data_IF_835153048389
#
_entry.id   IF_835153048389
#
_cell.length_a   1.000
_cell.length_b   1.000
_cell.length_c   1.000
_cell.angle_alpha   90.00
_cell.angle_beta   90.00
_cell.angle_gamma   90.00
#
_symmetry.space_group_name_H-M   'P 1'
#
loop_
_entity.id
_entity.type
_entity.pdbx_description
1 polymer ?
#
# COMPACT_ATOMS: atom_id res chain seq x y z
N UNK A 1 -5.69 45.31 49.47
CA UNK A 1 -4.07 45.12 49.21
C UNK A 1 -4.19 44.24 49.68
N UNK A 2 -3.12 43.06 48.74
CA UNK A 2 -1.75 42.61 48.43
C UNK A 2 -2.03 41.16 49.63
N UNK A 3 -2.35 39.86 49.05
CA UNK A 3 -0.50 39.47 48.64
C UNK A 3 -0.48 38.10 47.91
N UNK A 4 0.00 38.13 46.98
CA UNK A 4 0.60 37.17 46.16
C UNK A 4 1.29 36.19 47.40
N UNK A 5 1.68 34.76 46.76
CA UNK A 5 3.03 33.93 47.05
C UNK A 5 3.23 32.61 46.38
N UNK A 6 3.93 32.30 45.68
CA UNK A 6 4.11 31.26 44.31
C UNK A 6 4.81 30.47 44.83
N UNK A 7 4.61 29.26 43.35
CA UNK A 7 4.84 27.52 43.44
C UNK A 7 6.58 27.71 44.30
N UNK A 8 6.50 26.16 44.89
CA UNK A 8 7.87 26.60 45.16
C UNK A 8 8.96 25.85 44.57
N UNK A 9 10.33 26.11 44.21
CA UNK A 9 11.44 25.63 43.50
C UNK A 9 12.06 24.59 43.80
N UNK A 10 13.21 24.53 43.01
CA UNK A 10 14.11 23.69 43.99
C UNK A 10 14.20 22.14 44.53
N UNK A 11 15.20 21.23 43.80
CA UNK A 11 16.61 21.28 43.21
C UNK A 11 17.21 20.14 42.80
N UNK A 12 17.41 19.72 41.44
CA UNK A 12 18.86 19.91 40.59
C UNK A 12 19.79 18.52 41.51
N UNK A 13 20.42 17.91 40.48
CA UNK A 13 21.84 17.35 40.49
C UNK A 13 22.30 16.25 39.67
N UNK A 14 22.19 15.76 38.39
CA UNK A 14 23.60 16.16 37.55
C UNK A 14 24.57 15.00 37.66
N UNK A 15 24.77 14.27 36.39
CA UNK A 15 26.08 13.18 36.16
C UNK A 15 25.91 12.78 34.69
N UNK A 16 26.42 13.59 33.63
CA UNK A 16 27.93 13.52 33.53
C UNK A 16 28.09 12.26 32.21
N UNK A 17 29.20 12.62 31.18
CA UNK A 17 29.75 11.79 30.08
C UNK A 17 29.24 11.04 29.32
N UNK A 18 29.22 11.79 28.13
CA UNK A 18 30.71 11.70 26.67
C UNK A 18 30.66 10.26 26.18
N UNK A 19 31.02 9.96 24.91
CA UNK A 19 30.83 10.33 23.48
C UNK A 19 31.17 9.23 22.37
N UNK A 20 30.47 9.37 21.42
CA UNK A 20 30.76 8.42 20.04
C UNK A 20 30.43 7.12 20.12
N UNK A 21 30.05 6.69 19.07
CA UNK A 21 29.96 5.19 18.79
C UNK A 21 29.06 4.58 17.71
N UNK A 22 29.31 4.22 16.34
CA UNK A 22 28.85 3.73 15.62
C UNK A 22 27.28 3.44 14.78
N UNK A 23 27.29 4.12 13.32
CA UNK A 23 27.10 3.42 12.37
C UNK A 23 27.16 1.72 12.29
N UNK A 24 25.96 1.59 12.15
CA UNK A 24 25.54 0.15 11.83
C UNK A 24 24.16 -0.12 10.82
N UNK A 25 23.95 -0.16 9.18
CA UNK A 25 23.23 -0.14 8.66
C UNK A 25 22.63 -1.41 8.29
N UNK A 26 21.43 -1.33 9.00
CA UNK A 26 20.66 -2.75 9.29
C UNK A 26 20.24 -2.87 7.08
N UNK A 27 20.82 -3.70 6.55
CA UNK A 27 20.75 -4.53 5.42
C UNK A 27 21.14 -5.61 5.95
N UNK A 28 20.76 -7.31 5.25
CA UNK A 28 19.27 -7.05 4.07
C UNK A 28 18.81 -8.66 4.94
N UNK A 29 17.44 -8.34 4.35
CA UNK A 29 16.33 -9.31 4.05
C UNK A 29 16.06 -10.57 5.41
N UNK A 30 14.53 -10.03 5.89
CA UNK A 30 13.60 -10.60 6.08
C UNK A 30 12.63 -11.13 4.79
N UNK A 31 12.16 -11.97 4.09
CA UNK A 31 10.65 -11.77 3.46
C UNK A 31 9.58 -11.84 4.65
N UNK A 32 9.41 -10.17 3.97
CA UNK A 32 8.20 -9.43 4.71
C UNK A 32 7.33 -9.92 3.37
N UNK A 33 6.11 -10.49 3.77
CA UNK A 33 4.84 -10.07 3.50
C UNK A 33 4.53 -8.52 4.48
N UNK A 34 5.09 -7.26 3.62
CA UNK A 34 5.18 -6.22 3.63
C UNK A 34 3.20 -6.02 4.11
N UNK A 35 2.75 -5.69 5.35
CA UNK A 35 1.64 -4.89 5.76
C UNK A 35 1.78 -4.15 4.64
N UNK A 36 0.31 -4.00 3.38
CA UNK A 36 -0.19 -3.04 3.41
C UNK A 36 -0.13 -1.73 4.18
N UNK A 37 0.75 -0.74 3.85
CA UNK A 37 0.37 0.59 4.41
C UNK A 37 -0.41 1.65 3.08
N UNK A 38 -1.46 2.14 4.24
CA UNK A 38 -2.80 3.05 3.48
C UNK A 38 -3.79 2.46 3.80
N UNK A 39 -4.54 2.71 2.59
CA UNK A 39 -6.24 2.37 2.01
C UNK A 39 -6.05 0.85 2.12
N UNK A 40 -5.54 0.11 1.65
CA UNK A 40 -5.46 -1.00 1.58
C UNK A 40 -4.95 -2.61 2.78
N UNK A 41 -4.92 -1.24 3.88
CA UNK A 41 -4.26 -2.08 5.29
C UNK A 41 -5.57 -3.14 5.35
N UNK A 42 -5.26 -4.28 5.84
CA UNK A 42 -5.48 -5.61 6.51
C UNK A 42 -6.36 -6.39 5.14
N UNK A 43 -5.97 -5.67 4.12
CA UNK A 43 -6.20 -7.21 2.74
C UNK A 43 -5.37 -7.97 2.67
N UNK A 44 -5.57 -8.96 1.93
CA UNK A 44 -4.22 -9.74 1.24
C UNK A 44 -4.08 -9.66 -0.12
N UNK A 45 -2.90 -9.56 -0.76
CA UNK A 45 -2.79 -9.48 -2.24
C UNK A 45 -3.09 -11.32 -2.62
N UNK A 46 -3.83 -11.01 -3.85
CA UNK A 46 -3.59 -11.89 -4.39
C UNK A 46 -2.49 -12.70 -4.83
N UNK A 47 -2.35 -14.30 -4.52
CA UNK A 47 -0.82 -14.45 -4.71
C UNK A 47 -0.36 -14.65 -6.43
N UNK A 48 -1.54 -15.02 -7.31
CA UNK A 48 -1.55 -15.28 -8.82
C UNK A 48 -1.15 -13.84 -9.47
N UNK A 49 -1.75 -12.88 -8.55
CA UNK A 49 -1.98 -11.63 -9.76
C UNK A 49 -1.34 -10.54 -9.04
N UNK A 50 -0.49 -10.53 -8.28
CA UNK A 50 0.25 -9.44 -7.67
C UNK A 50 1.81 -9.54 -8.34
N UNK A 51 1.98 -8.52 -9.83
CA UNK A 51 2.94 -7.76 -10.25
C UNK A 51 3.33 -6.93 -9.47
N UNK A 52 4.89 -7.03 -9.17
CA UNK A 52 5.81 -6.30 -8.98
C UNK A 52 5.66 -4.79 -9.54
N UNK A 53 5.77 -4.87 -10.59
CA UNK A 53 6.08 -3.46 -11.43
C UNK A 53 4.65 -3.53 -11.95
N UNK A 54 3.42 -3.61 -11.75
CA UNK A 54 2.16 -3.47 -11.86
C UNK A 54 1.80 -2.05 -11.63
N UNK A 55 0.95 -1.33 -12.10
CA UNK A 55 0.09 0.12 -12.17
C UNK A 55 -1.00 0.40 -11.99
N UNK A 56 -1.79 -0.44 -11.52
CA UNK A 56 -3.30 -0.58 -11.14
C UNK A 56 -3.10 -1.58 -10.11
N UNK A 57 -4.04 -1.10 -9.17
CA UNK A 57 -4.33 -2.20 -8.21
C UNK A 57 -6.08 -1.96 -8.13
N UNK A 58 -6.51 -3.40 -7.84
CA UNK A 58 -8.02 -3.10 -7.84
C UNK A 58 -8.07 -4.02 -6.43
N UNK A 59 -9.38 -3.44 -5.62
CA UNK A 59 -9.33 -4.24 -4.76
C UNK A 59 -10.79 -5.27 -4.65
N UNK A 60 -10.82 -6.33 -4.85
CA UNK A 60 -12.19 -6.92 -5.07
C UNK A 60 -12.39 -7.67 -3.87
N UNK A 61 -14.15 -7.92 -2.97
CA UNK A 61 -14.82 -8.04 -1.83
C UNK A 61 -14.01 -7.24 -0.81
N UNK A 62 -13.51 -6.03 -0.88
CA UNK A 62 -12.57 -5.34 0.43
C UNK A 62 -11.46 -6.00 1.32
N UNK A 63 -11.04 -7.28 0.68
CA UNK A 63 -10.28 -8.45 1.31
C UNK A 63 -8.69 -8.53 0.41
N UNK A 64 -9.06 -8.45 -0.55
CA UNK A 64 -8.40 -8.58 -1.80
C UNK A 64 -7.98 -8.40 -2.47
N UNK A 65 -6.46 -7.62 -2.52
CA UNK A 65 -6.15 -6.49 -3.88
C UNK A 65 -5.01 -7.33 -4.80
N UNK A 66 -4.97 -6.81 -6.07
CA UNK A 66 -5.17 -7.45 -7.12
C UNK A 66 -4.06 -6.61 -7.94
N UNK A 67 -2.70 -6.73 -8.34
CA UNK A 67 -1.71 -5.66 -8.55
C UNK A 67 -1.53 -6.44 -10.26
N UNK A 68 -2.17 -5.33 -11.17
CA UNK A 68 -1.84 -5.47 -12.57
C UNK A 68 -1.60 -4.79 -13.55
N UNK A 69 -1.02 -4.93 -14.74
CA UNK A 69 -1.25 -3.53 -15.62
C UNK A 69 -2.26 -3.28 -15.84
N UNK A 70 -2.77 -1.72 -16.03
CA UNK A 70 -3.93 -1.20 -16.54
C UNK A 70 -4.33 -1.80 -17.91
N UNK A 71 -2.95 -1.65 -18.66
CA UNK A 71 -3.58 -2.48 -20.45
C UNK A 71 -3.82 -3.33 -20.52
N UNK A 72 -3.76 -4.35 -19.56
CA UNK A 72 -4.05 -5.57 -19.88
C UNK A 72 -5.61 -5.71 -20.22
N UNK A 73 -6.15 -5.14 -19.24
CA UNK A 73 -7.60 -4.86 -18.74
C UNK A 73 -7.92 -4.02 -20.10
N UNK A 74 -7.25 -3.05 -20.24
CA UNK A 74 -7.84 -1.98 -21.25
C UNK A 74 -7.69 -2.62 -22.45
N UNK A 75 -6.70 -3.59 -22.99
CA UNK A 75 -7.05 -3.71 -24.11
C UNK A 75 -7.76 -4.81 -24.42
N UNK A 76 -9.04 -5.62 -23.34
CA UNK A 76 -9.89 -6.55 -23.60
C UNK A 76 -11.04 -5.72 -23.60
N UNK A 77 -11.44 -4.38 -22.69
CA UNK A 77 -12.48 -3.56 -22.27
C UNK A 77 -12.29 -2.18 -22.65
N UNK A 78 -12.62 -1.64 -23.28
CA UNK A 78 -13.06 -0.03 -23.31
C UNK A 78 -13.74 0.48 -21.84
N UNK A 79 -14.30 0.00 -21.21
CA UNK A 79 -15.20 -0.40 -19.89
C UNK A 79 -14.19 -0.35 -19.09
N UNK A 80 -13.18 -0.94 -18.60
CA UNK A 80 -12.13 -0.67 -17.88
C UNK A 80 -11.16 0.06 -18.09
N UNK A 81 -11.03 0.36 -19.29
CA UNK A 81 -9.94 1.62 -19.41
C UNK A 81 -10.46 2.78 -19.12
N UNK A 82 -11.58 3.32 -19.28
CA UNK A 82 -12.55 4.33 -19.11
C UNK A 82 -12.48 4.23 -17.36
N UNK A 83 -12.67 3.12 -16.34
CA UNK A 83 -12.96 3.34 -15.72
C UNK A 83 -11.50 3.68 -14.57
N UNK A 84 -10.37 3.29 -14.88
CA UNK A 84 -8.56 3.44 -14.50
C UNK A 84 -8.74 4.83 -15.18
N UNK A 85 -9.05 5.38 -16.27
CA UNK A 85 -9.11 7.06 -16.46
C UNK A 85 -9.57 7.70 -15.61
N UNK A 86 -10.86 7.53 -15.07
CA UNK A 86 -11.24 8.06 -13.97
C UNK A 86 -11.04 8.05 -12.47
N UNK A 87 -10.51 6.96 -12.34
CA UNK A 87 -10.02 6.67 -11.07
C UNK A 87 -8.63 7.13 -11.02
N UNK A 88 -7.50 6.96 -12.01
CA UNK A 88 -6.13 7.70 -11.86
C UNK A 88 -6.63 9.18 -11.75
N UNK A 89 -7.41 9.76 -12.29
CA UNK A 89 -7.85 11.50 -12.03
C UNK A 89 -8.05 11.88 -10.89
N UNK A 90 -9.31 10.99 -9.77
CA UNK A 90 -9.21 10.91 -8.53
C UNK A 90 -8.39 9.96 -7.86
N UNK A 91 -7.62 10.71 -7.88
CA UNK A 91 -6.09 10.23 -6.83
C UNK A 91 -6.24 10.67 -5.31
N UNK A 92 -7.76 10.18 -4.72
CA UNK A 92 -8.20 9.79 -3.44
C UNK A 92 -7.57 8.63 -2.45
N UNK A 93 -7.29 7.59 -3.14
CA UNK A 93 -6.98 6.50 -3.01
C UNK A 93 -5.82 5.89 -4.18
N UNK A 94 -4.77 6.18 -4.09
CA UNK A 94 -3.62 5.69 -4.07
C UNK A 94 -2.27 4.90 -3.15
N UNK A 95 -2.52 3.89 -3.61
CA UNK A 95 -1.23 3.05 -3.08
C UNK A 95 -0.17 2.87 -3.61
N UNK A 96 0.92 3.50 -3.39
CA UNK A 96 2.55 3.16 -3.21
C UNK A 96 2.68 4.08 -5.25
N UNK A 97 1.56 4.90 -5.42
CA UNK A 97 1.77 5.60 -6.54
C UNK A 97 0.74 5.10 -7.33
N UNK A 98 0.36 4.11 -6.92
CA UNK A 98 -0.77 3.18 -7.70
C UNK A 98 -2.16 3.78 -7.99
N UNK A 99 -2.82 3.96 -8.78
CA UNK A 99 -4.68 4.48 -8.47
C UNK A 99 -5.03 2.90 -8.25
N UNK A 100 -5.89 3.39 -6.42
CA UNK A 100 -6.27 1.67 -5.62
C UNK A 100 -7.94 1.78 -6.57
N UNK A 101 -8.56 0.98 -7.08
CA UNK A 101 -9.96 0.71 -7.89
C UNK A 101 -10.68 -0.30 -6.68
N UNK A 102 -11.51 0.04 -6.23
CA UNK A 102 -12.62 -1.06 -5.70
C UNK A 102 -13.58 -1.65 -6.80
N UNK A 103 -13.79 -3.23 -6.96
CA UNK A 103 -14.42 -3.63 -7.55
C UNK A 103 -15.15 -4.24 -6.80
N UNK A 104 -16.91 -4.77 -7.60
CA UNK A 104 -18.17 -5.60 -6.46
C UNK A 104 -17.40 -6.31 -6.49
N UNK A 105 -16.57 -7.32 -7.41
CA UNK A 105 -16.95 -9.29 -7.79
C UNK A 105 -16.05 -9.35 -6.65
N UNK A 106 -16.52 -11.08 -6.20
CA UNK A 106 -15.43 -11.96 -5.31
C UNK A 106 -14.18 -11.57 -5.77
N UNK A 107 -13.01 -11.98 -4.75
CA UNK A 107 -12.06 -12.33 -5.25
C UNK A 107 -11.83 -13.30 -6.23
N UNK A 108 -12.89 -14.45 -5.66
CA UNK A 108 -12.84 -15.94 -6.77
C UNK A 108 -13.22 -15.10 -7.97
N UNK A 109 -14.42 -14.79 -8.69
CA UNK A 109 -14.69 -14.63 -9.71
C UNK A 109 -14.05 -13.51 -10.49
N UNK A 110 -13.51 -12.56 -9.97
CA UNK A 110 -12.08 -11.31 -10.18
C UNK A 110 -11.25 -11.89 -10.57
N UNK A 111 -10.47 -12.96 -10.30
CA UNK A 111 -9.19 -13.95 -10.72
C UNK A 111 -9.80 -15.03 -11.86
N UNK A 112 -11.10 -15.28 -11.65
CA UNK A 112 -11.12 -16.04 -13.52
C UNK A 112 -11.66 -15.03 -14.13
N UNK A 113 -12.09 -13.98 -14.25
CA UNK A 113 -11.75 -13.06 -15.39
C UNK A 113 -10.46 -12.60 -15.75
N UNK A 114 -9.90 -12.54 -14.80
CA UNK A 114 -8.25 -12.07 -14.86
C UNK A 114 -8.02 -13.04 -15.44
N UNK A 115 -7.76 -14.41 -15.66
CA UNK A 115 -7.16 -15.25 -16.21
C UNK A 115 -7.68 -16.04 -17.31
N UNK A 116 -9.09 -15.02 -17.76
CA UNK A 116 -9.32 -14.91 -19.17
C UNK A 116 -8.77 -13.83 -20.15
N UNK A 117 -8.68 -12.92 -19.44
CA UNK A 117 -8.41 -11.72 -19.93
C UNK A 117 -6.84 -11.32 -20.39
N UNK A 118 -5.99 -11.95 -19.50
CA UNK A 118 -4.70 -11.97 -18.96
C UNK A 118 -4.08 -13.14 -19.48
N UNK A 119 -3.61 -12.73 -21.67
CA UNK A 119 -3.27 -14.36 -21.78
C UNK A 119 -1.85 -14.95 -20.73
N UNK A 120 -1.98 -15.91 -20.31
CA UNK A 120 -1.09 -16.13 -20.05
C UNK A 120 0.23 -17.09 -20.56
N UNK A 121 0.90 -16.83 -21.48
CA UNK A 121 2.22 -16.87 -22.04
C UNK A 121 2.71 -18.72 -21.37
N UNK A 122 1.82 -19.13 -22.10
CA UNK A 122 2.75 -20.25 -22.29
C UNK A 122 3.81 -20.59 -23.16
N UNK A 123 5.28 -19.99 -23.00
CA UNK A 123 5.97 -20.18 -24.09
C UNK A 123 6.17 -21.64 -24.50
N UNK A 124 5.54 -22.61 -25.32
CA UNK A 124 5.82 -23.41 -25.63
C UNK A 124 7.24 -23.55 -26.39
#
# INVERSE_FOLDING_TARGET
MSSLTPPNHSSSAADASTPHGRSLPSGPTTSSTQPLCGPLAGMNRHPEFWLDDGNLILVAGRETAFRIYTGLLASQSEVFANMFTVASSSADEAYEGCPVVPVYDTPVEFAHLLRVLIPKETRT
#
